data_IF_408136694489
#
_entry.id   IF_408136694489
#
_cell.length_a   1.000
_cell.length_b   1.000
_cell.length_c   1.000
_cell.angle_alpha   90.00
_cell.angle_beta   90.00
_cell.angle_gamma   90.00
#
_symmetry.space_group_name_H-M   'P 1'
#
loop_
_entity.id
_entity.type
_entity.pdbx_description
1 polymer ?
#
# COMPACT_ATOMS: atom_id res chain seq x y z
N UNK A 1 0.13 40.41 45.73
CA UNK A 1 0.30 40.75 44.65
C UNK A 1 1.32 39.72 43.76
N UNK A 2 0.02 38.73 42.84
CA UNK A 2 0.52 37.74 41.94
C UNK A 2 1.24 38.31 40.96
N UNK A 3 2.29 38.29 40.49
CA UNK A 3 3.20 38.11 39.60
C UNK A 3 2.67 36.69 38.81
N UNK A 4 2.07 36.62 37.49
CA UNK A 4 2.09 36.18 36.86
C UNK A 4 3.03 35.85 35.54
N UNK A 5 4.02 34.26 35.64
CA UNK A 5 4.68 33.92 34.39
C UNK A 5 3.62 33.34 33.61
N UNK A 6 3.80 34.83 32.56
CA UNK A 6 3.81 34.01 31.01
C UNK A 6 4.55 33.39 30.39
N UNK A 7 4.06 32.10 30.36
CA UNK A 7 4.64 30.93 29.39
C UNK A 7 4.41 31.61 28.21
N UNK A 8 5.78 32.09 27.29
CA UNK A 8 5.28 32.00 26.45
C UNK A 8 5.22 30.73 25.54
N UNK A 9 4.69 30.90 24.73
CA UNK A 9 5.12 29.60 23.62
C UNK A 9 6.05 29.49 22.38
N UNK A 10 7.14 29.22 22.69
CA UNK A 10 7.91 28.78 21.72
C UNK A 10 7.49 28.27 19.95
N UNK A 11 7.74 28.93 19.18
CA UNK A 11 7.37 28.57 17.93
C UNK A 11 8.21 27.47 17.44
N UNK A 12 8.42 26.37 17.43
CA UNK A 12 9.42 25.79 16.81
C UNK A 12 9.49 25.51 14.79
N UNK A 13 9.82 26.21 14.18
CA UNK A 13 10.22 26.13 12.84
C UNK A 13 11.37 25.07 12.79
N UNK A 14 10.88 23.77 12.52
CA UNK A 14 11.81 22.51 12.13
C UNK A 14 12.14 22.44 10.50
N UNK A 15 13.19 22.52 10.00
CA UNK A 15 13.19 22.25 8.87
C UNK A 15 13.75 20.57 8.19
N UNK A 16 13.66 20.08 7.62
CA UNK A 16 14.45 18.96 7.19
C UNK A 16 15.00 18.76 5.51
N UNK A 17 16.22 18.60 5.10
CA UNK A 17 17.01 18.70 4.01
C UNK A 17 17.70 17.15 3.47
N UNK A 18 18.02 16.54 2.75
CA UNK A 18 19.18 16.04 2.22
C UNK A 18 20.36 16.67 1.85
N UNK A 19 21.89 16.03 2.34
CA UNK A 19 22.92 16.79 1.75
C UNK A 19 23.68 15.76 0.99
N UNK A 20 24.02 16.71 -0.31
CA UNK A 20 24.87 15.72 -1.18
C UNK A 20 26.26 16.26 -1.07
N UNK A 21 27.41 15.65 -0.14
CA UNK A 21 28.59 16.45 -0.43
C UNK A 21 29.48 15.17 -0.71
N UNK A 22 29.38 14.85 -2.01
CA UNK A 22 31.12 13.79 -2.13
C UNK A 22 32.01 14.53 -2.65
N UNK A 23 33.22 14.32 -2.22
CA UNK A 23 34.54 15.37 -2.77
C UNK A 23 35.12 14.67 -4.02
N UNK A 24 36.13 15.71 -5.05
CA UNK A 24 37.18 15.45 -6.11
C UNK A 24 36.06 14.61 -7.07
N UNK A 25 36.84 15.07 -8.18
CA UNK A 25 37.60 15.54 -9.10
C UNK A 25 37.49 15.93 -10.41
N UNK A 26 38.32 16.69 -10.81
CA UNK A 26 37.64 17.62 -12.85
C UNK A 26 38.26 16.77 -13.50
N UNK A 27 37.34 17.14 -14.61
CA UNK A 27 38.22 16.79 -15.73
C UNK A 27 37.22 17.24 -16.75
N UNK A 28 37.67 18.67 -17.30
CA UNK A 28 37.28 19.73 -18.13
C UNK A 28 38.07 19.43 -19.42
N UNK A 29 37.38 18.63 -21.14
CA UNK A 29 37.44 18.98 -22.14
C UNK A 29 36.51 19.67 -22.91
N UNK A 30 36.06 20.57 -23.21
CA UNK A 30 36.00 21.87 -24.16
C UNK A 30 35.77 21.14 -25.67
N UNK A 31 34.75 21.82 -26.37
CA UNK A 31 34.54 22.04 -27.75
C UNK A 31 33.72 20.62 -28.50
N UNK A 32 32.87 20.86 -29.21
CA UNK A 32 32.37 22.13 -30.38
C UNK A 32 30.83 21.98 -30.96
N UNK A 33 30.89 23.25 -30.97
CA UNK A 33 29.12 23.61 -31.32
C UNK A 33 29.06 22.75 -33.12
N UNK A 34 27.84 22.56 -33.36
CA UNK A 34 27.28 22.86 -35.13
C UNK A 34 25.58 22.88 -35.01
N UNK A 35 25.19 24.21 -34.71
CA UNK A 35 24.38 24.36 -35.94
C UNK A 35 23.62 23.32 -37.30
N UNK A 36 22.81 22.98 -37.43
CA UNK A 36 22.40 23.56 -38.62
C UNK A 36 20.76 23.27 -38.52
N UNK A 37 19.97 24.31 -39.00
CA UNK A 37 18.61 24.48 -39.34
C UNK A 37 18.13 23.47 -40.43
N UNK A 38 16.69 23.19 -40.93
CA UNK A 38 15.88 23.60 -42.18
C UNK A 38 14.92 22.06 -41.75
N UNK A 39 13.54 22.61 -41.98
CA UNK A 39 12.40 22.74 -42.63
C UNK A 39 12.66 21.86 -43.97
N UNK A 40 11.81 21.18 -44.32
CA UNK A 40 9.82 21.61 -44.57
C UNK A 40 9.52 20.18 -45.21
N UNK A 41 8.13 20.23 -45.10
CA UNK A 41 6.84 20.25 -46.27
C UNK A 41 6.42 18.60 -45.54
N UNK A 42 5.24 18.91 -45.21
CA UNK A 42 3.93 18.30 -45.49
C UNK A 42 4.15 17.24 -46.91
N UNK A 43 3.43 16.57 -46.78
CA UNK A 43 2.26 15.91 -47.79
C UNK A 43 1.58 14.50 -47.25
N UNK A 44 -0.09 15.47 -47.17
CA UNK A 44 -0.94 14.22 -47.78
C UNK A 44 -1.20 13.82 -49.10
N UNK A 45 -1.60 12.33 -49.29
CA UNK A 45 -2.30 11.89 -50.10
C UNK A 45 -3.04 10.76 -49.96
N UNK A 46 -4.67 10.76 -50.23
CA UNK A 46 -5.81 10.08 -50.08
C UNK A 46 -5.38 8.24 -51.12
N UNK A 47 -6.39 7.40 -50.53
CA UNK A 47 -6.86 6.99 -51.31
C UNK A 47 -6.50 5.03 -51.12
N UNK A 48 -7.72 4.06 -50.82
CA UNK A 48 -8.55 3.52 -51.62
C UNK A 48 -8.80 2.56 -51.48
N UNK A 49 -10.75 2.25 -51.33
CA UNK A 49 -10.99 1.26 -51.07
C UNK A 49 -10.82 -0.10 -51.56
N UNK A 50 -10.54 -0.97 -51.07
CA UNK A 50 -11.21 -2.40 -51.43
C UNK A 50 -11.96 -3.51 -50.44
N UNK A 51 -13.15 -4.23 -50.72
CA UNK A 51 -13.47 -4.54 -50.53
C UNK A 51 -13.73 -6.39 -51.02
N UNK A 52 -13.49 -7.19 -50.08
CA UNK A 52 -14.15 -8.80 -50.98
C UNK A 52 -13.47 -9.68 -49.43
N UNK A 53 -15.11 -10.53 -49.59
CA UNK A 53 -15.66 -11.48 -48.96
C UNK A 53 -14.85 -13.18 -48.99
N UNK A 54 -14.71 -13.93 -47.89
CA UNK A 54 -15.00 -15.16 -47.79
C UNK A 54 -14.39 -16.16 -47.22
N UNK A 55 -14.77 -16.89 -46.01
CA UNK A 55 -14.61 -18.27 -45.78
C UNK A 55 -13.16 -18.94 -45.40
N UNK A 56 -13.12 -19.43 -44.11
CA UNK A 56 -13.32 -20.84 -43.98
C UNK A 56 -12.17 -21.27 -42.17
N UNK A 57 -12.70 -21.48 -41.40
CA UNK A 57 -12.38 -22.53 -40.54
C UNK A 57 -10.61 -22.70 -39.95
N UNK A 58 -10.65 -22.36 -39.24
CA UNK A 58 -10.08 -23.31 -38.21
C UNK A 58 -9.67 -22.44 -36.46
N UNK A 59 -10.34 -23.46 -35.66
CA UNK A 59 -10.75 -23.38 -34.27
C UNK A 59 -8.80 -23.18 -33.17
N UNK A 60 -9.00 -22.17 -32.98
CA UNK A 60 -7.51 -22.45 -31.90
C UNK A 60 -8.56 -21.13 -30.57
N UNK A 61 -8.53 -21.72 -29.70
CA UNK A 61 -8.23 -20.66 -28.04
C UNK A 61 -8.08 -19.63 -28.32
N UNK A 62 -8.61 -18.56 -28.51
CA UNK A 62 -8.00 -17.22 -28.38
C UNK A 62 -8.81 -16.01 -27.52
N UNK A 63 -8.41 -15.36 -26.77
CA UNK A 63 -8.86 -14.72 -25.40
C UNK A 63 -9.84 -14.00 -25.37
N UNK A 64 -10.68 -13.38 -24.41
CA UNK A 64 -11.57 -12.60 -25.08
C UNK A 64 -10.86 -11.28 -25.18
N UNK A 65 -11.25 -10.88 -26.33
CA UNK A 65 -11.39 -9.58 -27.44
C UNK A 65 -11.54 -8.28 -26.40
N UNK A 66 -10.41 -7.42 -26.31
CA UNK A 66 -10.71 -5.63 -26.09
C UNK A 66 -12.01 -5.26 -26.17
N UNK A 67 -12.46 -5.09 -24.82
CA UNK A 67 -13.53 -4.07 -24.85
C UNK A 67 -12.99 -2.65 -25.14
N UNK A 68 -13.45 -2.32 -26.25
CA UNK A 68 -13.34 -0.82 -27.53
C UNK A 68 -12.72 0.25 -26.12
N UNK A 69 -11.76 0.70 -26.91
CA UNK A 69 -11.43 2.12 -26.17
C UNK A 69 -11.93 3.42 -26.82
N UNK A 70 -12.83 3.68 -25.97
CA UNK A 70 -13.42 5.13 -26.60
C UNK A 70 -14.36 5.72 -25.59
N UNK A 71 -14.69 5.01 -24.51
CA UNK A 71 -14.75 6.14 -23.41
C UNK A 71 -14.01 6.83 -22.92
N UNK A 72 -13.81 8.35 -22.59
CA UNK A 72 -13.42 9.23 -22.30
C UNK A 72 -12.69 9.32 -20.89
N UNK A 73 -13.50 8.25 -20.18
CA UNK A 73 -13.20 7.74 -18.84
C UNK A 73 -11.86 7.17 -18.64
N UNK A 74 -11.05 8.39 -18.25
CA UNK A 74 -9.53 7.83 -18.00
C UNK A 74 -9.39 7.10 -16.24
N UNK A 75 -9.59 6.27 -16.41
CA UNK A 75 -9.77 5.50 -14.81
C UNK A 75 -8.37 5.84 -14.67
N UNK A 76 -8.94 6.55 -13.26
CA UNK A 76 -7.16 6.97 -12.46
C UNK A 76 -6.82 5.41 -11.89
N UNK A 77 -5.57 4.91 -12.57
CA UNK A 77 -5.19 3.54 -12.29
C UNK A 77 -4.60 3.57 -10.86
N UNK A 78 -4.68 4.77 -10.21
CA UNK A 78 -3.92 5.04 -8.71
C UNK A 78 -4.49 3.88 -7.80
N UNK A 79 -5.95 3.68 -7.84
CA UNK A 79 -6.33 2.84 -7.10
C UNK A 79 -6.54 1.62 -7.24
N UNK A 80 -6.09 1.08 -8.09
CA UNK A 80 -5.57 -0.11 -8.54
C UNK A 80 -4.03 -0.42 -8.51
N UNK A 81 -3.44 -1.53 -7.89
CA UNK A 81 -2.30 -1.94 -7.85
C UNK A 81 -1.75 -1.73 -8.90
N UNK A 82 -2.14 -1.65 -9.97
CA UNK A 82 -1.70 -1.52 -11.38
C UNK A 82 -1.19 -0.33 -11.54
N UNK A 83 -1.53 0.62 -11.02
CA UNK A 83 -1.26 2.06 -10.77
C UNK A 83 0.39 2.60 -10.06
N UNK A 84 0.58 1.31 -9.44
CA UNK A 84 1.39 1.40 -8.64
C UNK A 84 1.63 1.88 -7.56
N UNK A 85 2.24 1.03 -6.16
CA UNK A 85 2.21 1.53 -4.73
C UNK A 85 3.50 1.59 -4.45
N UNK A 86 3.50 2.98 -3.98
CA UNK A 86 4.81 3.88 -3.25
C UNK A 86 5.31 3.03 -2.60
N UNK A 87 4.05 2.80 -1.72
CA UNK A 87 4.80 1.46 -0.01
C UNK A 87 5.30 0.64 -0.52
N UNK A 88 5.05 -0.26 -0.99
CA UNK A 88 5.49 -1.32 -2.28
C UNK A 88 6.43 -1.22 -2.16
N UNK A 89 7.03 -0.11 -3.91
CA UNK A 89 8.14 0.33 -3.82
C UNK A 89 9.48 0.92 -3.53
N UNK A 90 9.22 1.48 -1.91
CA UNK A 90 9.92 1.76 -1.22
C UNK A 90 10.69 1.07 -0.41
N UNK A 91 9.93 -0.04 -0.55
CA UNK A 91 10.63 -1.74 0.23
C UNK A 91 10.54 -1.32 1.80
N UNK A 92 10.07 -0.61 2.32
CA UNK A 92 10.19 -0.44 3.88
C UNK A 92 9.61 -1.20 5.11
N UNK A 93 10.33 -2.02 5.70
CA UNK A 93 10.13 -2.60 6.65
C UNK A 93 8.83 -2.30 7.21
N UNK A 94 8.07 -4.01 7.66
CA UNK A 94 6.91 -3.38 8.26
C UNK A 94 7.82 -3.27 10.07
N UNK A 95 7.21 -2.69 11.10
CA UNK A 95 7.40 -3.32 12.16
C UNK A 95 7.00 -4.74 12.96
N UNK A 96 7.55 -4.98 13.86
CA UNK A 96 6.98 -6.32 14.49
C UNK A 96 5.33 -6.14 14.70
N UNK A 97 4.82 -4.58 15.34
CA UNK A 97 3.30 -4.86 15.93
C UNK A 97 2.19 -5.26 14.36
N UNK A 98 2.93 -4.75 13.33
CA UNK A 98 2.34 -4.67 11.93
C UNK A 98 2.47 -5.72 11.22
N UNK A 99 2.94 -6.28 11.43
CA UNK A 99 3.57 -7.82 11.02
C UNK A 99 2.38 -8.90 11.74
N UNK A 100 2.39 -8.51 12.75
CA UNK A 100 1.65 -8.97 14.16
C UNK A 100 -0.11 -9.38 13.54
N UNK A 101 -0.52 -7.75 13.46
CA UNK A 101 -1.66 -7.31 13.06
C UNK A 101 -1.63 -8.05 11.99
N UNK A 102 -1.07 -7.52 10.69
CA UNK A 102 -1.20 -8.78 9.64
C UNK A 102 -1.78 -10.48 9.59
N UNK A 103 -0.67 -10.80 10.17
CA UNK A 103 -0.93 -12.04 10.76
C UNK A 103 -2.47 -12.77 11.41
N UNK A 104 -2.60 -11.69 12.40
CA UNK A 104 -3.76 -11.84 13.15
C UNK A 104 -4.97 -11.38 12.70
N UNK A 105 -4.95 -10.91 11.65
CA UNK A 105 -6.33 -10.65 10.48
C UNK A 105 -6.16 -11.26 9.83
N UNK A 106 -5.59 -11.99 9.13
CA UNK A 106 -5.41 -13.11 7.66
C UNK A 106 -5.49 -14.38 8.42
N UNK A 107 -5.02 -15.03 9.74
CA UNK A 107 -5.97 -15.68 10.30
C UNK A 107 -7.43 -15.78 10.68
N UNK A 108 -7.83 -14.61 11.20
CA UNK A 108 -8.97 -14.18 11.54
C UNK A 108 -10.37 -14.23 9.99
N UNK A 109 -9.48 -13.55 9.56
CA UNK A 109 -10.42 -13.48 8.16
C UNK A 109 -10.36 -15.08 7.26
N UNK A 110 -9.80 -15.91 7.77
CA UNK A 110 -9.69 -17.27 7.15
C UNK A 110 -10.58 -18.32 7.98
N UNK A 111 -10.26 -18.17 9.28
CA UNK A 111 -11.09 -18.70 10.31
C UNK A 111 -12.98 -18.41 10.29
N UNK A 112 -13.35 -17.15 9.83
CA UNK A 112 -14.44 -16.52 8.95
C UNK A 112 -15.03 -17.36 8.02
N UNK A 113 -14.12 -17.69 7.05
CA UNK A 113 -14.46 -18.34 5.93
C UNK A 113 -14.76 -19.52 6.34
N UNK A 114 -14.01 -20.09 7.01
CA UNK A 114 -14.22 -22.21 7.32
C UNK A 114 -15.57 -21.98 8.04
N UNK A 115 -15.45 -20.91 8.86
CA UNK A 115 -16.92 -20.96 9.60
C UNK A 115 -18.36 -21.14 8.94
N UNK A 116 -17.95 -19.78 7.74
CA UNK A 116 -19.46 -19.40 6.88
C UNK A 116 -19.36 -21.30 5.66
N UNK A 117 -18.15 -21.34 5.39
CA UNK A 117 -18.57 -22.97 4.81
C UNK A 117 -19.14 -23.88 5.61
N UNK A 118 -18.52 -24.34 6.78
CA UNK A 118 -19.26 -24.87 7.71
C UNK A 118 -20.84 -24.96 7.77
N UNK A 119 -21.01 -23.47 8.21
CA UNK A 119 -22.56 -23.55 8.78
C UNK A 119 -23.54 -23.84 7.10
N UNK A 120 -22.51 -22.74 6.35
CA UNK A 120 -23.07 -23.33 4.74
C UNK A 120 -23.37 -25.02 4.58
N UNK A 121 -22.60 -25.44 4.55
CA UNK A 121 -22.89 -27.10 4.50
C UNK A 121 -23.29 -27.48 5.76
N UNK A 122 -23.89 -27.23 6.78
CA UNK A 122 -24.76 -27.63 7.88
C UNK A 122 -26.47 -27.40 7.47
N UNK A 123 -26.19 -26.06 6.92
CA UNK A 123 -27.76 -25.26 6.41
C UNK A 123 -28.62 -26.53 5.29
N UNK A 124 -27.41 -27.01 4.31
CA UNK A 124 -28.25 -27.40 3.40
C UNK A 124 -28.28 -28.72 3.64
N UNK A 125 -27.63 -29.52 4.45
CA UNK A 125 -27.78 -30.91 5.19
C UNK A 125 -28.86 -31.18 5.40
N UNK A 126 -29.45 -30.32 6.13
CA UNK A 126 -30.74 -29.76 7.16
C UNK A 126 -31.98 -29.63 6.44
N UNK A 127 -31.68 -29.50 5.12
CA UNK A 127 -32.75 -28.76 4.26
C UNK A 127 -33.30 -27.55 4.49
N UNK A 128 -32.19 -26.69 5.77
CA UNK A 128 -32.87 -25.78 6.43
C UNK A 128 -32.55 -24.46 5.12
N UNK A 129 -33.70 -22.97 5.59
CA UNK A 129 -33.24 -21.65 4.26
C UNK A 129 -32.13 -21.58 4.67
N UNK A 130 -31.68 -20.83 3.43
CA UNK A 130 -30.39 -20.60 3.40
C UNK A 130 -30.60 -18.82 3.07
N UNK A 131 -31.59 -18.48 3.55
CA UNK A 131 -31.65 -17.56 3.72
C UNK A 131 -31.50 -16.72 4.89
N UNK A 132 -30.68 -15.78 4.59
CA UNK A 132 -29.72 -14.47 4.97
C UNK A 132 -28.55 -14.83 5.55
N UNK A 133 -28.27 -16.17 4.92
CA UNK A 133 -26.57 -16.55 4.97
C UNK A 133 -25.68 -16.39 4.75
N UNK A 134 -26.09 -15.25 3.48
CA UNK A 134 -25.02 -14.05 2.90
C UNK A 134 -25.18 -13.14 3.88
N UNK A 135 -26.02 -12.54 4.32
CA UNK A 135 -25.98 -11.72 4.99
C UNK A 135 -25.00 -11.67 6.20
N UNK A 136 -25.31 -12.93 6.56
CA UNK A 136 -24.55 -13.25 8.28
C UNK A 136 -22.97 -13.09 8.05
N UNK A 137 -22.48 -13.87 6.66
CA UNK A 137 -21.42 -14.38 6.09
C UNK A 137 -20.50 -12.74 6.00
N UNK A 138 -21.13 -12.20 5.22
CA UNK A 138 -20.62 -10.67 4.74
C UNK A 138 -21.01 -9.99 6.59
N UNK A 139 -21.62 -10.07 7.25
CA UNK A 139 -21.60 -9.45 8.77
C UNK A 139 -20.57 -9.86 9.34
N UNK A 140 -19.75 -11.45 9.50
CA UNK A 140 -18.77 -11.44 9.53
C UNK A 140 -17.31 -10.97 9.62
N UNK A 141 -17.24 -10.81 8.13
CA UNK A 141 -16.39 -9.99 7.00
C UNK A 141 -16.08 -8.66 7.68
N UNK A 142 -17.38 -8.21 7.72
CA UNK A 142 -17.32 -6.67 7.94
C UNK A 142 -16.82 -6.18 9.25
N UNK A 143 -16.98 -7.27 10.48
CA UNK A 143 -17.06 -7.31 12.24
C UNK A 143 -15.17 -7.63 11.91
N UNK A 144 -14.54 -8.11 10.98
CA UNK A 144 -13.29 -8.61 11.18
C UNK A 144 -12.38 -7.21 10.22
N UNK A 145 -13.05 -6.73 9.53
CA UNK A 145 -12.51 -5.34 8.88
C UNK A 145 -12.15 -4.53 9.65
N UNK A 146 -13.36 -3.80 10.15
CA UNK A 146 -14.04 -2.81 11.26
C UNK A 146 -12.72 -2.77 12.54
N UNK A 147 -12.44 -4.14 13.03
CA UNK A 147 -12.22 -4.41 14.40
C UNK A 147 -10.28 -3.71 13.81
N UNK A 148 -9.84 -4.25 12.82
CA UNK A 148 -8.81 -4.07 12.51
C UNK A 148 -8.14 -2.98 11.75
N UNK A 149 -9.46 -2.66 11.00
CA UNK A 149 -9.24 -0.78 10.66
C UNK A 149 -8.91 0.08 11.54
N UNK A 150 -9.51 0.02 13.38
CA UNK A 150 -9.70 0.62 13.91
C UNK A 150 -8.34 0.40 15.00
N UNK A 151 -7.41 -0.75 14.57
CA UNK A 151 -6.08 -0.87 14.85
C UNK A 151 -4.77 -0.46 14.21
N UNK A 152 -5.22 0.13 12.99
CA UNK A 152 -4.15 0.59 12.06
C UNK A 152 -3.35 -0.51 10.99
N UNK A 153 -4.48 -1.24 10.86
CA UNK A 153 -3.63 -2.53 9.50
C UNK A 153 -3.25 -2.06 8.51
N UNK A 154 -2.17 -2.55 8.11
CA UNK A 154 -1.48 -1.78 6.58
C UNK A 154 -2.39 -3.01 5.97
N UNK A 155 -3.64 -2.26 5.13
CA UNK A 155 -4.54 -2.67 3.66
C UNK A 155 -3.49 -3.02 2.55
N UNK A 156 -2.43 -2.54 2.35
CA UNK A 156 -1.81 -2.80 0.84
C UNK A 156 -0.53 -3.76 1.35
N UNK A 157 -0.09 -4.48 2.64
CA UNK A 157 0.96 -5.03 2.62
C UNK A 157 0.18 -6.47 2.86
N UNK A 158 1.38 -7.65 2.51
CA UNK A 158 0.94 -8.64 2.12
C UNK A 158 0.97 -9.58 3.24
N UNK A 159 -0.76 -10.55 3.25
CA UNK A 159 -0.83 -11.71 4.09
C UNK A 159 0.43 -12.70 3.93
N UNK A 160 1.36 -13.38 5.14
CA UNK A 160 2.48 -14.22 4.84
C UNK A 160 2.02 -15.25 4.77
N UNK A 161 0.54 -15.49 4.56
CA UNK A 161 0.24 -16.93 4.12
C UNK A 161 -0.85 -16.99 2.58
N UNK A 162 -0.02 -15.97 1.91
CA UNK A 162 -0.74 -15.70 0.33
C UNK A 162 -0.59 -14.28 -0.44
N UNK A 163 0.04 -14.65 -1.40
CA UNK A 163 0.50 -14.09 -2.44
C UNK A 163 -0.12 -12.46 -2.56
N UNK A 164 -1.20 -13.14 -1.58
CA UNK A 164 -2.22 -11.02 -1.88
C UNK A 164 -1.99 -10.47 -0.59
N UNK A 165 -2.67 -8.91 -0.98
CA UNK A 165 -2.57 -7.96 0.42
C UNK A 165 -4.06 -8.19 0.82
N UNK A 166 -4.16 -7.45 2.35
CA UNK A 166 -5.15 -7.69 3.08
C UNK A 166 -6.18 -7.35 2.35
N UNK A 167 -6.32 -6.57 1.09
CA UNK A 167 -7.17 -5.87 0.74
C UNK A 167 -7.91 -6.87 -0.49
N UNK A 168 -7.12 -7.65 -0.78
CA UNK A 168 -7.28 -8.55 -2.13
C UNK A 168 -7.85 -9.55 -1.45
N UNK A 169 -7.00 -10.29 -0.21
CA UNK A 169 -7.96 -11.07 0.40
C UNK A 169 -9.23 -11.20 1.23
N UNK A 170 -9.10 -9.76 1.40
CA UNK A 170 -11.26 -9.60 1.82
C UNK A 170 -12.29 -9.35 0.51
N UNK A 171 -11.43 -9.08 -0.14
CA UNK A 171 -12.11 -8.97 -1.85
C UNK A 171 -12.34 -10.54 -2.25
N UNK A 172 -11.39 -11.13 -2.27
CA UNK A 172 -11.77 -12.75 -2.72
C UNK A 172 -12.60 -13.19 -1.70
N UNK A 173 -12.70 -13.04 -0.47
CA UNK A 173 -13.70 -13.73 0.62
C UNK A 173 -15.20 -13.12 0.00
N UNK A 174 -15.33 -11.71 0.08
CA UNK A 174 -16.58 -11.41 -0.29
C UNK A 174 -17.77 -12.21 -1.82
N UNK A 175 -16.22 -12.30 -2.42
CA UNK A 175 -16.67 -13.21 -3.94
C UNK A 175 -16.80 -14.40 -3.80
N UNK A 176 -16.00 -15.39 -2.77
CA UNK A 176 -16.24 -16.54 -2.54
C UNK A 176 -17.75 -17.34 -1.58
N UNK A 177 -17.86 -15.83 -0.91
CA UNK A 177 -19.33 -15.62 -0.13
C UNK A 177 -20.85 -15.66 -1.34
N UNK A 178 -20.56 -14.79 -2.12
CA UNK A 178 -21.59 -14.85 -2.91
C UNK A 178 -21.53 -15.86 -4.14
N UNK A 179 -20.39 -16.35 -4.71
CA UNK A 179 -21.10 -17.50 -5.29
C UNK A 179 -21.06 -18.81 -4.95
N UNK A 180 -21.02 -19.01 -3.84
CA UNK A 180 -21.51 -19.99 -2.86
C UNK A 180 -22.90 -20.34 -2.75
N UNK A 181 -23.69 -19.12 -3.02
CA UNK A 181 -25.16 -19.16 -2.96
C UNK A 181 -25.68 -19.33 -4.08
N UNK A 182 -24.80 -19.09 -5.16
CA UNK A 182 -25.49 -18.87 -6.78
C UNK A 182 -25.74 -20.41 -7.63
N UNK A 183 -24.49 -21.20 -7.56
CA UNK A 183 -24.29 -22.65 -7.38
C UNK A 183 -26.04 -23.34 -6.78
N UNK A 184 -26.28 -22.63 -5.91
CA UNK A 184 -27.71 -23.39 -5.67
C UNK A 184 -29.03 -22.86 -6.20
N UNK A 185 -29.53 -21.63 -6.07
CA UNK A 185 -30.04 -21.12 -6.86
C UNK A 185 -30.79 -21.60 -8.34
N UNK A 186 -29.43 -21.76 -9.14
CA UNK A 186 -29.54 -22.02 -10.59
C UNK A 186 -29.38 -23.91 -10.38
N UNK A 187 -30.14 -24.70 -9.14
CA UNK A 187 -30.81 -25.95 -9.59
C UNK A 187 -31.93 -26.00 -9.91
N UNK A 188 -31.87 -25.26 -10.43
CA UNK A 188 -33.87 -25.60 -11.50
C UNK A 188 -33.08 -27.01 -12.83
N UNK A 189 -33.64 -27.73 -12.18
CA UNK A 189 -33.62 -29.20 -12.96
C UNK A 189 -33.44 -29.28 -14.34
N UNK A 190 -32.04 -29.40 -15.19
CA UNK A 190 -32.11 -30.84 -16.61
C UNK A 190 -32.29 -31.27 -16.28
N UNK A 191 -33.39 -32.02 -15.85
CA UNK A 191 -34.32 -33.17 -16.12
C UNK A 191 -34.75 -33.46 -18.54
N UNK A 192 -34.35 -33.14 -18.73
CA UNK A 192 -34.42 -34.05 -20.33
C UNK A 192 -35.76 -34.67 -20.15
N UNK A 193 -36.85 -34.38 -20.65
CA UNK A 193 -38.24 -34.29 -20.69
C UNK A 193 -39.53 -34.57 -19.63
N UNK A 194 -39.79 -33.36 -19.69
CA UNK A 194 -41.59 -33.30 -19.72
C UNK A 194 -41.84 -31.87 -20.09
N UNK A 195 -42.89 -32.06 -21.12
CA UNK A 195 -43.66 -30.97 -21.25
C UNK A 195 -44.66 -30.26 -21.11
N UNK A 196 -45.04 -29.17 -20.49
CA UNK A 196 -45.96 -28.45 -20.07
C UNK A 196 -46.16 -28.48 -18.62
N UNK A 197 -45.36 -27.32 -17.95
CA UNK A 197 -46.34 -26.52 -17.08
C UNK A 197 -46.06 -25.37 -17.20
N UNK A 198 -46.63 -24.04 -16.54
CA UNK A 198 -46.58 -22.43 -16.77
C UNK A 198 -45.61 -21.79 -16.60
N UNK A 199 -44.43 -21.82 -16.79
CA UNK A 199 -43.70 -20.73 -15.94
C UNK A 199 -44.06 -19.65 -15.43
N UNK A 200 -43.88 -19.56 -14.02
CA UNK A 200 -43.44 -18.97 -13.02
C UNK A 200 -42.27 -17.83 -12.64
N UNK A 201 -42.22 -17.25 -13.93
CA UNK A 201 -40.68 -16.36 -13.79
C UNK A 201 -40.85 -15.38 -12.83
N UNK A 202 -41.49 -15.89 -11.56
CA UNK A 202 -41.27 -14.63 -10.07
C UNK A 202 -40.60 -15.32 -9.19
N UNK A 203 -39.45 -14.32 -9.10
CA UNK A 203 -39.14 -14.12 -7.85
C UNK A 203 -37.71 -14.89 -7.13
N UNK A 204 -36.50 -15.63 -7.86
CA UNK A 204 -35.56 -15.67 -6.99
C UNK A 204 -34.68 -14.06 -7.13
N UNK A 205 -34.66 -13.66 -6.74
CA UNK A 205 -33.59 -12.31 -6.95
C UNK A 205 -32.44 -12.88 -6.62
N UNK A 206 -31.20 -12.74 -7.11
CA UNK A 206 -29.97 -13.37 -6.95
C UNK A 206 -29.81 -12.29 -5.51
N UNK A 207 -29.25 -13.81 -4.43
CA UNK A 207 -28.86 -13.40 -3.27
C UNK A 207 -27.58 -11.74 -3.29
N UNK A 208 -26.54 -11.88 -4.30
CA UNK A 208 -25.94 -11.01 -4.60
C UNK A 208 -26.63 -9.42 -4.87
N UNK A 209 -27.94 -9.81 -5.40
CA UNK A 209 -28.36 -8.05 -5.57
C UNK A 209 -29.82 -7.47 -4.71
N UNK A 210 -29.35 -8.83 -3.65
CA UNK A 210 -30.55 -8.33 -2.10
C UNK A 210 -29.64 -6.54 -1.64
N UNK A 211 -30.52 -5.89 -1.60
CA UNK A 211 -30.04 -4.58 -0.69
C UNK A 211 -29.04 -4.58 0.66
N UNK A 212 -29.88 -5.22 0.95
CA UNK A 212 -28.72 -5.59 2.53
C UNK A 212 -27.84 -5.99 2.32
N UNK A 213 -27.20 -6.54 1.33
CA UNK A 213 -25.95 -7.46 0.73
C UNK A 213 -25.48 -6.64 0.27
N UNK A 214 -26.07 -5.86 -0.96
CA UNK A 214 -25.41 -4.50 -1.84
C UNK A 214 -24.74 -3.67 -0.41
N UNK A 215 -26.03 -3.11 0.51
CA UNK A 215 -25.35 -2.31 1.33
C UNK A 215 -23.93 -2.54 2.30
N UNK A 216 -24.17 -3.97 3.16
CA UNK A 216 -22.90 -4.42 3.59
C UNK A 216 -21.49 -4.03 2.62
N UNK A 217 -21.85 -4.78 1.67
CA UNK A 217 -20.05 -4.90 0.72
C UNK A 217 -20.13 -3.60 0.15
N UNK A 218 -21.15 -2.32 0.28
CA UNK A 218 -20.48 -1.45 -0.38
C UNK A 218 -20.19 -0.50 1.26
N UNK A 219 -20.61 -0.81 2.61
CA UNK A 219 -20.02 -0.43 3.54
C UNK A 219 -18.18 -0.67 3.71
N UNK A 220 -17.77 -2.23 3.06
CA UNK A 220 -16.47 -3.00 3.51
C UNK A 220 -15.91 -2.10 2.04
N UNK A 221 -16.05 -1.78 1.04
CA UNK A 221 -15.64 -1.12 -0.02
C UNK A 221 -15.14 0.13 0.50
N UNK A 222 -16.03 0.65 0.76
CA UNK A 222 -15.89 2.20 1.04
C UNK A 222 -14.64 2.54 2.00
N UNK A 223 -14.70 1.69 3.01
CA UNK A 223 -14.13 1.69 4.70
C UNK A 223 -12.47 1.45 4.08
N UNK A 224 -12.30 0.18 3.33
CA UNK A 224 -11.02 -0.08 2.63
C UNK A 224 -9.98 1.05 1.89
N UNK A 225 -11.07 1.64 0.51
CA UNK A 225 -10.73 2.03 -0.35
C UNK A 225 -11.13 4.10 0.14
N UNK A 226 -11.12 4.12 0.98
CA UNK A 226 -11.01 5.58 1.75
C UNK A 226 -10.12 5.88 2.93
N UNK A 227 -9.84 4.64 3.36
CA UNK A 227 -8.29 4.06 3.68
C UNK A 227 -7.19 3.94 2.72
N UNK A 228 -7.45 3.86 1.50
CA UNK A 228 -6.29 4.20 0.29
C UNK A 228 -6.01 2.25 0.50
N UNK A 229 -6.70 1.72 0.83
CA UNK A 229 -6.80 -0.03 -0.11
C UNK A 229 -6.79 0.19 -1.68
N UNK A 230 -6.16 -0.48 -2.10
CA UNK A 230 -5.87 -0.67 -3.49
C UNK A 230 -6.38 -2.01 -3.61
N UNK A 231 -7.56 -2.51 -4.49
CA UNK A 231 -7.98 -3.92 -4.65
C UNK A 231 -7.22 -3.75 -6.59
N UNK A 232 -7.45 -5.83 -6.91
CA UNK A 232 -6.99 -5.62 -8.65
C UNK A 232 -8.14 -5.47 -9.09
N UNK A 233 -8.01 -4.91 -10.17
CA UNK A 233 -9.53 -4.39 -11.23
C UNK A 233 -10.19 -5.32 -11.29
N UNK A 234 -9.65 -6.72 -11.53
CA UNK A 234 -10.87 -7.83 -11.77
C UNK A 234 -12.02 -8.55 -10.37
N UNK A 235 -10.63 -7.70 -9.40
CA UNK A 235 -11.82 -8.11 -8.52
C UNK A 235 -13.32 -7.34 -7.95
N UNK A 236 -12.46 -5.93 -8.05
CA UNK A 236 -13.47 -4.91 -8.01
C UNK A 236 -14.38 -4.75 -8.84
N UNK A 237 -14.37 -5.37 -10.30
CA UNK A 237 -15.57 -5.32 -11.03
C UNK A 237 -15.55 -6.91 -11.11
N UNK A 238 -15.45 -7.80 -10.49
CA UNK A 238 -16.12 -9.22 -10.52
C UNK A 238 -17.66 -9.13 -10.55
N UNK A 239 -17.77 -10.44 -11.49
CA UNK A 239 -19.56 -10.17 -12.25
C UNK A 239 -20.52 -9.98 -11.00
N UNK A 240 -19.75 -10.52 -9.55
CA UNK A 240 -20.85 -10.59 -8.39
C UNK A 240 -20.66 -9.69 -7.68
N UNK A 241 -19.57 -9.05 -7.35
CA UNK A 241 -19.28 -7.89 -6.94
C UNK A 241 -19.99 -6.27 -7.59
N UNK A 242 -19.65 -6.69 -8.90
CA UNK A 242 -19.60 -5.53 -9.62
C UNK A 242 -21.06 -4.61 -9.29
N UNK A 243 -21.95 -5.44 -9.46
CA UNK A 243 -23.49 -5.18 -8.84
C UNK A 243 -23.36 -4.20 -7.47
N UNK A 244 -22.95 -4.63 -6.62
CA UNK A 244 -22.61 -3.91 -5.58
C UNK A 244 -21.80 -2.21 -5.58
N UNK A 245 -20.61 -2.67 -6.35
CA UNK A 245 -19.59 -1.73 -6.31
C UNK A 245 -20.07 -1.03 -8.00
N UNK A 246 -20.61 -1.02 -8.74
CA UNK A 246 -21.41 -0.21 -10.38
C UNK A 246 -22.50 0.28 -10.03
N UNK A 247 -23.51 -0.45 -8.68
CA UNK A 247 -24.98 0.37 -8.26
C UNK A 247 -25.10 1.88 -8.19
N UNK A 248 -26.29 2.79 -8.96
CA UNK A 248 -26.50 3.66 -8.36
C UNK A 248 -26.62 3.66 -6.98
N UNK A 249 -25.92 4.85 -6.24
CA UNK A 249 -26.07 5.34 -4.63
C UNK A 249 -27.51 5.78 -4.81
N UNK A 250 -28.91 5.30 -4.56
CA UNK A 250 -29.80 6.27 -3.91
C UNK A 250 -30.36 6.99 -5.45
N UNK A 251 -31.69 7.51 -5.61
CA UNK A 251 -32.25 8.27 -6.66
C UNK A 251 -31.08 9.32 -7.17
N UNK A 252 -29.87 9.26 -6.72
CA UNK A 252 -28.99 10.11 -7.61
C UNK A 252 -28.46 9.30 -8.87
N UNK A 253 -28.42 10.01 -9.67
CA UNK A 253 -27.47 9.23 -11.33
C UNK A 253 -26.23 9.27 -10.90
N UNK A 254 -26.17 8.98 -9.74
CA UNK A 254 -24.18 8.62 -9.42
C UNK A 254 -23.79 7.14 -9.22
N UNK A 255 -23.33 6.57 -9.72
CA UNK A 255 -22.87 5.43 -9.15
C UNK A 255 -21.92 5.47 -8.53
N UNK A 256 -21.72 4.39 -7.40
CA UNK A 256 -21.27 4.17 -6.18
C UNK A 256 -19.53 4.21 -6.64
N UNK A 257 -19.16 3.47 -7.16
CA UNK A 257 -17.48 3.59 -7.77
C UNK A 257 -17.49 4.97 -7.86
N UNK A 258 -18.17 5.79 -8.97
CA UNK A 258 -17.47 7.14 -9.52
C UNK A 258 -17.55 8.31 -8.13
N UNK A 259 -18.88 7.98 -6.91
CA UNK A 259 -18.55 8.56 -5.69
C UNK A 259 -17.51 8.39 -5.14
N UNK A 260 -17.14 7.23 -4.87
CA UNK A 260 -15.86 6.58 -4.13
C UNK A 260 -14.70 7.04 -4.78
N UNK A 261 -14.49 6.89 -6.02
CA UNK A 261 -12.80 7.35 -6.37
C UNK A 261 -13.00 8.89 -6.20
N UNK A 262 -13.72 9.86 -6.25
CA UNK A 262 -14.21 11.49 -6.41
C UNK A 262 -13.50 11.68 -4.80
N UNK A 263 -14.28 10.53 -3.30
CA UNK A 263 -14.45 11.33 -2.36
C UNK A 263 -12.43 10.46 -2.40
N UNK A 264 -11.91 9.30 -2.72
CA UNK A 264 -10.39 8.75 -2.65
C UNK A 264 -9.48 9.75 -2.67
N UNK A 265 -9.61 10.50 -4.50
CA UNK A 265 -9.12 11.90 -4.64
C UNK A 265 -9.25 12.66 -4.26
N UNK A 266 -10.46 13.36 -3.85
CA UNK A 266 -10.52 14.43 -2.81
C UNK A 266 -9.02 14.30 -1.72
N UNK A 267 -9.78 12.82 -0.71
CA UNK A 267 -8.56 12.88 0.32
C UNK A 267 -6.66 13.13 -0.08
N UNK A 268 -6.45 12.23 -1.52
CA UNK A 268 -5.40 12.01 -2.17
C UNK A 268 -4.98 13.27 -2.23
N UNK A 269 -5.18 14.29 -2.97
CA UNK A 269 -5.12 15.63 -3.06
C UNK A 269 -4.74 16.87 -1.95
N UNK A 270 -5.90 16.04 -0.77
CA UNK A 270 -5.67 17.28 0.23
C UNK A 270 -4.46 16.36 1.00
N UNK A 271 -3.75 15.47 0.85
CA UNK A 271 -2.27 15.15 1.66
C UNK A 271 -1.74 15.63 0.95
N UNK A 272 -1.74 15.94 -0.37
CA UNK A 272 -0.70 16.55 -1.43
C UNK A 272 -0.61 18.00 -0.97
N UNK A 273 -1.74 18.67 -0.64
CA UNK A 273 -1.32 19.72 -0.39
C UNK A 273 -0.99 20.45 0.62
N UNK A 274 -1.84 19.31 1.70
CA UNK A 274 -0.81 19.78 2.90
C UNK A 274 0.59 19.27 2.95
N UNK A 275 1.10 18.17 1.98
CA UNK A 275 2.26 17.98 1.86
C UNK A 275 3.47 19.12 0.89
N UNK A 276 2.47 19.79 -0.32
CA UNK A 276 3.42 20.64 -0.89
C UNK A 276 3.41 22.13 0.04
N UNK A 277 2.38 22.55 0.77
CA UNK A 277 2.17 23.60 2.16
C UNK A 277 3.68 22.96 2.85
N UNK A 278 4.30 22.01 3.28
CA UNK A 278 4.90 21.69 4.06
C UNK A 278 6.58 22.21 3.76
N UNK A 279 6.78 22.42 2.35
CA UNK A 279 7.84 22.76 1.64
C UNK A 279 8.38 24.22 1.84
N UNK A 280 9.36 24.43 2.54
CA UNK A 280 10.13 26.02 3.50
C UNK A 280 10.30 26.49 2.19
N UNK A 281 10.57 26.37 1.16
CA UNK A 281 11.87 27.06 0.08
C UNK A 281 10.72 26.89 -1.14
N UNK A 282 9.61 27.51 -1.54
CA UNK A 282 8.61 27.19 -2.56
C UNK A 282 8.94 28.49 -3.52
N UNK A 283 9.78 27.64 -4.67
CA UNK A 283 9.70 28.76 -5.73
C UNK A 283 8.83 28.43 -6.83
N UNK A 284 8.37 29.64 -6.55
CA UNK A 284 6.63 29.79 -7.27
C UNK A 284 6.59 29.13 -9.12
N UNK A 285 7.91 29.51 -9.32
CA UNK A 285 7.33 29.57 -11.17
C UNK A 285 8.95 28.32 -11.61
N UNK A 286 9.21 27.42 -10.46
CA UNK A 286 10.19 26.53 -11.21
C UNK A 286 9.66 24.61 -10.25
N UNK A 287 8.53 24.73 -9.33
CA UNK A 287 7.82 24.29 -9.02
C UNK A 287 6.73 23.07 -9.44
N UNK A 288 5.77 24.36 -10.08
CA UNK A 288 4.23 23.73 -10.40
C UNK A 288 4.58 23.20 -11.47
N UNK A 289 5.14 23.19 -12.29
CA UNK A 289 5.16 22.17 -13.78
C UNK A 289 6.09 21.35 -13.54
N UNK A 290 7.20 20.90 -12.28
CA UNK A 290 8.49 19.91 -11.76
C UNK A 290 8.29 19.04 -11.05
N UNK A 291 7.23 19.13 -10.15
CA UNK A 291 6.75 18.34 -8.94
C UNK A 291 6.88 16.89 -8.95
N UNK A 292 7.42 16.11 -9.03
CA UNK A 292 7.43 14.83 -8.81
C UNK A 292 6.67 14.16 -7.36
N UNK A 293 6.02 15.20 -6.96
CA UNK A 293 5.30 15.08 -5.86
C UNK A 293 4.47 14.08 -5.50
N UNK A 294 4.76 12.89 -4.95
CA UNK A 294 3.80 12.01 -4.70
C UNK A 294 3.21 11.48 -3.71
N UNK A 295 1.88 11.16 -3.34
CA UNK A 295 1.46 11.13 -1.52
C UNK A 295 0.54 9.85 -1.98
N UNK A 296 0.93 9.11 -0.81
CA UNK A 296 0.11 7.18 -0.76
C UNK A 296 -0.84 7.96 0.25
N UNK A 297 -2.28 7.15 1.49
CA UNK A 297 -2.45 6.16 1.94
C UNK A 297 -2.48 5.39 2.40
N UNK A 298 -2.45 4.65 3.54
CA UNK A 298 -2.62 2.97 4.06
C UNK A 298 -3.12 3.18 5.33
N UNK A 299 -4.26 3.07 5.91
CA UNK A 299 -5.19 3.17 7.03
C UNK A 299 -4.16 5.08 7.83
N UNK A 300 -3.77 4.35 8.88
CA UNK A 300 -3.16 5.18 9.68
C UNK A 300 -2.01 6.22 9.03
N UNK A 301 -1.52 5.29 8.21
CA UNK A 301 -0.27 5.79 7.51
C UNK A 301 -0.48 5.98 6.71
N UNK A 302 0.57 6.96 6.22
CA UNK A 302 0.63 8.22 4.47
C UNK A 302 2.28 8.30 4.60
N UNK A 303 2.35 8.32 3.06
CA UNK A 303 3.59 8.21 2.47
C UNK A 303 3.82 9.31 1.17
N UNK A 304 5.13 10.18 1.73
CA UNK A 304 5.04 11.44 0.31
C UNK A 304 6.49 11.05 -0.01
N UNK A 305 6.66 11.23 -1.36
CA UNK A 305 7.49 11.37 -2.16
C UNK A 305 7.79 12.97 -2.63
N UNK A 306 9.08 13.58 -1.92
CA UNK A 306 9.15 14.73 -2.07
C UNK A 306 10.29 15.07 -3.22
N UNK A 307 10.46 15.82 -4.08
CA UNK A 307 11.93 16.50 -4.76
C UNK A 307 13.14 16.44 -3.95
N UNK A 308 14.08 15.52 -5.04
CA UNK A 308 15.07 15.62 -4.25
C UNK A 308 15.81 16.43 -3.35
N UNK A 309 15.89 17.78 -3.39
CA UNK A 309 16.52 18.54 -2.74
C UNK A 309 15.30 19.57 -1.74
N UNK A 310 14.01 18.93 -1.40
CA UNK A 310 13.16 19.39 -0.86
C UNK A 310 13.52 19.53 0.73
N UNK A 311 13.05 20.84 1.06
CA UNK A 311 13.24 21.25 2.89
C UNK A 311 11.62 20.97 3.53
N UNK A 312 11.37 20.39 3.95
CA UNK A 312 10.26 20.30 4.73
C UNK A 312 10.29 20.51 6.56
N UNK A 313 9.05 20.55 6.81
CA UNK A 313 8.53 21.21 8.14
C UNK A 313 7.16 20.18 8.26
N UNK A 314 7.66 18.76 9.04
CA UNK A 314 6.95 17.91 9.19
C UNK A 314 5.98 17.79 10.28
N UNK A 315 6.22 18.86 10.95
CA UNK A 315 5.28 20.05 11.79
C UNK A 315 3.76 19.85 11.15
N UNK A 316 3.82 20.47 9.95
CA UNK A 316 2.93 20.74 9.08
C UNK A 316 2.11 20.22 8.51
N UNK A 317 2.57 18.97 8.71
CA UNK A 317 1.81 17.59 8.15
C UNK A 317 1.39 16.70 9.34
N UNK A 318 1.86 15.97 10.33
CA UNK A 318 1.04 15.27 11.36
C UNK A 318 0.39 16.27 12.07
N UNK A 319 0.53 17.55 12.53
CA UNK A 319 -0.23 18.64 12.80
C UNK A 319 -1.63 18.99 12.44
N UNK A 320 -1.56 18.89 10.98
CA UNK A 320 -2.30 19.57 10.15
C UNK A 320 -3.90 19.04 10.56
N UNK A 321 -4.58 19.49 10.83
CA UNK A 321 -6.67 19.07 11.44
C UNK A 321 -6.79 17.97 9.77
N UNK A 322 -6.85 18.44 8.94
CA UNK A 322 -7.30 17.25 7.58
C UNK A 322 -6.34 15.86 7.92
N UNK A 323 -5.21 16.10 8.23
CA UNK A 323 -4.68 14.45 8.51
C UNK A 323 -5.00 13.65 9.82
N UNK A 324 -5.24 14.64 10.80
CA UNK A 324 -6.00 14.45 11.67
C UNK A 324 -7.19 13.77 11.48
N UNK A 325 -8.40 14.73 11.06
CA UNK A 325 -9.55 14.02 10.71
C UNK A 325 -9.47 12.35 9.96
N UNK A 326 -8.63 12.16 9.03
CA UNK A 326 -8.52 11.00 8.73
C UNK A 326 -7.41 9.97 9.52
N UNK A 327 -7.47 10.39 10.70
CA UNK A 327 -6.90 9.75 11.41
C UNK A 327 -5.03 9.02 11.16
N UNK A 328 -4.67 10.12 10.40
CA UNK A 328 -2.89 10.07 9.82
C UNK A 328 -1.81 10.13 10.76
N UNK A 329 -1.25 9.16 11.58
CA UNK A 329 -0.76 8.89 12.80
C UNK A 329 0.95 9.08 11.95
N UNK A 330 1.11 8.17 11.20
CA UNK A 330 2.48 7.39 11.06
C UNK A 330 2.82 8.03 9.36
N UNK A 331 3.58 8.98 9.30
CA UNK A 331 4.45 9.55 8.06
C UNK A 331 5.72 8.85 7.71
N UNK A 332 5.54 8.27 6.21
CA UNK A 332 6.93 8.26 5.66
C UNK A 332 6.88 9.42 4.51
N UNK A 333 8.13 9.79 4.79
CA UNK A 333 8.35 10.66 4.51
C UNK A 333 10.18 10.42 3.31
N UNK A 334 9.79 10.20 1.87
CA UNK A 334 11.38 10.47 1.43
C UNK A 334 11.36 11.54 0.75
N UNK A 335 12.92 11.46 0.40
CA UNK A 335 13.13 13.01 -0.05
C UNK A 335 15.00 12.62 -0.34
N UNK A 336 14.50 12.62 -1.82
CA UNK A 336 16.16 12.57 -2.55
C UNK A 336 15.71 10.49 -2.57
N UNK A 337 16.95 10.28 -1.78
CA UNK A 337 17.02 8.87 -1.13
C UNK A 337 16.64 8.41 -0.03
N UNK A 338 16.86 9.59 0.99
CA UNK A 338 16.62 9.28 2.27
C UNK A 338 14.98 8.94 2.59
N UNK A 339 14.57 7.77 3.67
CA UNK A 339 13.40 7.89 3.95
C UNK A 339 13.43 7.49 5.19
N UNK A 340 12.29 8.71 5.74
CA UNK A 340 12.23 9.09 7.16
C UNK A 340 10.91 8.12 7.97
N UNK A 341 10.89 7.83 8.94
CA UNK A 341 9.90 7.41 9.49
C UNK A 341 9.41 8.20 10.71
N UNK A 342 8.29 9.03 10.74
CA UNK A 342 7.76 9.34 11.52
C UNK A 342 6.33 9.47 12.56
N UNK A 343 6.13 9.49 13.37
CA UNK A 343 5.24 8.75 14.01
C UNK A 343 4.75 9.81 15.33
N UNK A 344 3.33 10.51 15.31
CA UNK A 344 2.38 11.50 16.26
C UNK A 344 2.35 10.52 17.70
N UNK A 345 2.98 10.99 18.56
CA UNK A 345 2.91 9.91 19.39
C UNK A 345 2.42 11.31 21.03
N UNK A 346 1.26 11.02 21.30
CA UNK A 346 1.08 12.31 22.64
C UNK A 346 1.35 13.67 22.52
N UNK A 347 0.74 14.10 21.02
CA UNK A 347 1.01 15.57 20.63
C UNK A 347 2.64 15.90 20.26
N UNK A 348 3.63 15.04 20.23
CA UNK A 348 5.06 14.64 20.09
C UNK A 348 5.28 14.33 18.31
N UNK A 349 6.24 14.60 18.01
CA UNK A 349 6.57 13.90 16.77
C UNK A 349 7.58 12.64 17.08
N UNK A 350 7.47 11.61 16.71
CA UNK A 350 8.60 11.21 17.02
C UNK A 350 9.33 10.11 15.81
N UNK A 351 11.00 10.36 15.59
CA UNK A 351 11.38 9.90 14.72
C UNK A 351 12.13 8.68 14.77
N UNK A 352 11.73 7.48 14.20
CA UNK A 352 11.71 5.98 14.50
C UNK A 352 12.42 5.07 13.56
N UNK A 353 12.48 5.78 12.65
CA UNK A 353 13.74 5.16 11.44
C UNK A 353 14.53 6.16 10.06
N UNK A 354 15.43 5.82 9.78
CA UNK A 354 16.11 6.24 8.73
C UNK A 354 16.52 6.01 8.35
N UNK A 355 16.20 5.56 6.98
CA UNK A 355 16.48 4.46 5.82
C UNK A 355 17.18 4.85 4.64
N UNK A 356 18.40 4.12 4.10
CA UNK A 356 19.02 4.49 2.64
C UNK A 356 19.92 5.78 3.28
N UNK A 357 19.94 6.69 3.25
CA UNK A 357 20.56 7.63 3.60
C UNK A 357 20.46 8.10 4.46
N UNK A 358 21.14 9.13 5.31
CA UNK A 358 21.20 10.03 6.51
C UNK A 358 20.46 11.10 6.39
N UNK A 359 19.65 12.19 7.20
CA UNK A 359 19.33 13.26 7.09
C UNK A 359 19.55 14.20 8.48
N UNK A 360 19.24 15.25 7.64
CA UNK A 360 19.52 16.27 9.06
C UNK A 360 17.90 17.01 9.25
N UNK A 361 17.76 16.95 11.05
CA UNK A 361 16.84 17.91 11.65
C UNK A 361 17.12 19.07 11.66
N UNK A 362 16.60 20.23 11.51
CA UNK A 362 17.47 21.64 11.66
C UNK A 362 15.73 21.78 13.11
N UNK A 363 16.87 22.74 14.05
CA UNK A 363 15.80 23.16 15.37
C UNK A 363 16.67 24.59 15.60
N UNK A 364 15.21 25.28 15.38
CA UNK A 364 15.66 26.97 15.77
C UNK A 364 15.60 27.10 17.41
N UNK A 365 16.58 27.48 18.07
CA UNK A 365 16.48 27.70 19.18
C UNK A 365 16.95 29.32 19.90
N UNK A 366 17.00 29.60 20.76
CA UNK A 366 17.14 30.80 21.94
C UNK A 366 18.66 31.00 21.89
N UNK A 367 19.90 30.25 21.69
CA UNK A 367 21.17 29.93 21.25
C UNK A 367 21.67 30.07 20.17
N UNK A 368 20.37 29.85 19.03
CA UNK A 368 21.24 29.77 17.87
C UNK A 368 20.04 28.52 16.65
N UNK A 369 20.56 28.18 15.73
CA UNK A 369 20.07 27.00 14.95
C UNK A 369 21.15 25.73 15.08
N UNK A 370 20.36 24.68 15.01
CA UNK A 370 20.99 23.74 15.88
C UNK A 370 20.72 22.41 14.45
N UNK A 371 21.81 21.93 13.67
CA UNK A 371 21.42 20.96 13.02
C UNK A 371 21.78 19.53 13.70
N UNK A 372 21.29 18.93 13.41
CA UNK A 372 21.46 17.39 13.97
C UNK A 372 21.34 16.40 12.81
N UNK A 373 22.08 15.40 12.33
CA UNK A 373 22.75 14.72 11.87
C UNK A 373 22.04 13.11 12.30
N UNK A 374 21.21 12.74 11.37
CA UNK A 374 20.86 11.41 11.67
C UNK A 374 21.40 10.38 10.60
N UNK A 375 22.05 9.68 11.20
CA UNK A 375 22.73 8.29 10.03
C UNK A 375 22.31 6.53 10.37
N UNK A 376 21.66 6.45 9.25
CA UNK A 376 21.46 4.75 9.55
C UNK A 376 22.94 4.06 9.36
N UNK A 377 23.46 3.64 10.93
CA UNK A 377 24.61 2.84 10.72
C UNK A 377 24.33 1.22 9.85
N UNK A 378 25.21 1.09 8.98
CA UNK A 378 24.67 -0.34 7.88
C UNK A 378 25.20 -1.45 9.30
N UNK A 379 24.20 -2.62 8.76
CA UNK A 379 23.97 -3.93 9.74
C UNK A 379 23.83 -3.64 10.96
N UNK A 380 23.08 -2.32 11.29
CA UNK A 380 23.10 -2.10 12.74
C UNK A 380 21.51 -1.11 12.90
N UNK A 381 21.08 -1.97 14.35
CA UNK A 381 19.64 -1.23 14.52
C UNK A 381 19.32 0.17 15.28
N UNK A 382 20.98 0.40 15.15
CA UNK A 382 21.74 2.13 16.08
C UNK A 382 20.98 3.41 14.43
N UNK A 383 20.55 4.42 14.97
CA UNK A 383 20.59 5.45 14.11
C UNK A 383 21.49 6.23 14.71
N UNK A 384 22.81 6.74 14.35
CA UNK A 384 23.30 7.72 14.62
C UNK A 384 23.83 8.65 14.65
N UNK A 385 23.22 9.92 16.00
CA UNK A 385 22.96 11.00 16.41
C UNK A 385 24.47 12.04 16.52
N UNK A 386 24.71 12.53 15.39
CA UNK A 386 26.00 14.01 15.76
C UNK A 386 25.25 15.19 15.16
N UNK A 387 26.29 16.28 15.74
CA UNK A 387 25.93 17.53 15.63
C UNK A 387 27.13 18.02 14.34
N UNK A 388 27.20 18.83 13.90
CA UNK A 388 28.00 20.01 13.26
C UNK A 388 29.20 20.62 14.29
N UNK A 389 30.01 21.04 13.63
CA UNK A 389 31.00 22.00 14.60
C UNK A 389 30.36 23.13 15.16
N UNK A 390 29.63 23.70 14.58
CA UNK A 390 28.94 25.15 14.73
C UNK A 390 27.76 24.70 15.88
N UNK A 391 26.97 23.63 15.33
CA UNK A 391 25.81 23.10 16.46
C UNK A 391 26.44 22.51 17.40
N UNK A 392 27.36 22.34 17.66
CA UNK A 392 28.23 21.68 18.85
C UNK A 392 28.61 23.01 20.09
N UNK A 393 28.70 23.88 19.37
CA UNK A 393 29.15 25.25 20.04
C UNK A 393 27.81 25.47 20.62
N UNK A 394 26.72 26.21 19.84
CA UNK A 394 25.12 26.33 20.35
C UNK A 394 25.02 25.32 21.48
N UNK A 395 24.73 23.68 21.16
CA UNK A 395 24.49 23.07 22.00
C UNK A 395 24.89 23.14 23.55
N UNK A 396 26.48 23.24 23.24
CA UNK A 396 27.25 23.59 24.77
C UNK A 396 26.97 24.76 25.30
N UNK A 397 26.16 25.57 25.35
CA UNK A 397 26.07 26.99 25.49
C UNK A 397 24.38 26.92 25.86
N UNK A 398 23.48 25.88 25.04
CA UNK A 398 21.97 25.64 25.74
C UNK A 398 22.35 24.55 26.96
N UNK A 399 22.83 23.86 26.89
CA UNK A 399 23.52 22.92 27.99
C UNK A 399 23.56 23.46 29.32
N UNK A 400 24.37 24.61 29.39
CA UNK A 400 25.06 25.68 30.60
C UNK A 400 23.62 26.42 31.07
N UNK A 401 23.02 27.07 30.04
CA UNK A 401 21.69 28.09 30.68
C UNK A 401 20.47 26.60 30.79
N UNK A 402 20.41 25.16 30.28
CA UNK A 402 19.43 24.90 31.08
C UNK A 402 17.88 24.85 29.81
N UNK A 403 18.55 25.44 29.21
CA UNK A 403 16.96 25.63 27.71
C UNK A 403 17.02 24.24 27.32
N UNK A 404 15.60 23.92 27.26
CA UNK A 404 15.11 22.59 26.16
C UNK A 404 15.48 22.63 24.62
N UNK A 405 15.34 21.88 24.11
CA UNK A 405 15.83 21.80 22.41
C UNK A 405 14.77 20.91 21.82
N UNK A 406 13.69 20.79 21.15
CA UNK A 406 12.59 20.36 20.41
C UNK A 406 11.93 19.94 21.47
N UNK A 407 10.70 19.98 21.96
CA UNK A 407 10.25 19.65 23.45
C UNK A 407 9.22 18.53 22.41
N UNK A 408 8.53 19.13 21.33
CA UNK A 408 7.75 18.44 20.77
C UNK A 408 8.29 17.54 19.71
N UNK A 409 9.47 17.46 19.83
CA UNK A 409 10.03 16.27 18.98
C UNK A 409 11.28 15.03 20.18
N UNK A 410 10.48 13.89 19.70
CA UNK A 410 11.50 12.74 19.96
C UNK A 410 12.35 11.68 19.00
N UNK A 411 13.73 11.61 19.64
CA UNK A 411 14.25 10.55 19.12
C UNK A 411 14.26 8.81 19.39
N UNK A 412 13.59 8.11 18.97
CA UNK A 412 13.37 6.77 19.10
C UNK A 412 12.85 6.56 20.44
N UNK A 413 11.57 7.27 20.69
CA UNK A 413 11.10 7.44 22.34
C UNK A 413 11.48 8.36 23.18
N UNK A 414 13.37 8.89 23.06
CA UNK A 414 14.25 9.48 23.84
C UNK A 414 14.10 11.29 23.30
N UNK A 415 14.44 11.81 24.34
CA UNK A 415 14.16 13.32 24.43
C UNK A 415 15.52 13.47 23.03
N UNK A 416 15.44 14.82 22.68
CA UNK A 416 16.53 15.38 21.62
C UNK A 416 17.85 16.01 22.42
N UNK A 417 17.64 15.99 23.57
CA UNK A 417 18.61 16.45 24.32
C UNK A 417 19.65 15.38 24.59
N UNK A 418 18.77 14.12 24.86
CA UNK A 418 19.57 12.67 25.71
C UNK A 418 19.88 11.98 24.24
N UNK A 419 19.10 11.99 23.07
CA UNK A 419 19.86 11.30 22.17
C UNK A 419 21.26 11.69 21.38
N UNK A 420 21.10 13.22 21.76
CA UNK A 420 22.94 13.68 20.99
C UNK A 420 23.45 13.32 22.21
N UNK A 421 23.02 13.69 23.69
CA UNK A 421 24.20 12.98 24.29
C UNK A 421 24.68 11.71 24.30
N UNK A 422 23.73 10.17 24.32
CA UNK A 422 23.79 9.28 23.84
C UNK A 422 24.77 8.84 22.19
N UNK A 423 24.58 9.73 21.61
CA UNK A 423 25.21 9.87 20.00
C UNK A 423 23.75 8.93 19.47
N UNK A 424 22.85 8.13 19.61
CA UNK A 424 22.41 7.48 19.09
C UNK A 424 21.22 7.06 19.66
N UNK A 425 20.32 6.44 18.63
CA UNK A 425 18.63 5.61 19.12
C UNK A 425 18.09 4.21 18.11
N UNK A 426 18.05 3.67 18.86
CA UNK A 426 17.44 2.43 18.68
C UNK A 426 16.07 2.51 17.06
N UNK A 427 16.46 1.74 16.06
CA UNK A 427 15.25 1.66 15.13
C UNK A 427 13.96 1.21 15.71
N UNK A 428 12.49 1.43 15.25
CA UNK A 428 11.48 0.82 15.34
C UNK A 428 11.63 -1.27 14.75
N UNK A 429 12.88 -1.54 14.19
CA UNK A 429 12.66 -2.75 14.06
C UNK A 429 14.25 -2.95 14.20
N UNK A 430 14.16 -4.31 14.79
CA UNK A 430 15.55 -4.29 14.35
C UNK A 430 15.93 -5.47 13.03
N UNK A 431 16.57 -4.69 12.46
CA UNK A 431 17.26 -5.37 11.07
C UNK A 431 18.33 -6.51 11.80
N UNK A 432 17.23 -7.83 11.63
CA UNK A 432 18.33 -8.44 12.16
C UNK A 432 19.67 -8.57 10.84
N UNK A 433 20.71 -8.39 11.13
CA UNK A 433 21.81 -8.10 9.90
C UNK A 433 21.72 -9.81 9.12
N UNK A 434 21.60 -9.62 8.31
CA UNK A 434 21.59 -10.49 7.19
C UNK A 434 22.74 -11.07 7.14
N UNK A 435 23.54 -11.63 8.76
CA UNK A 435 24.17 -12.52 8.27
C UNK A 435 23.54 -13.89 7.61
N UNK A 436 24.07 -13.93 6.43
CA UNK A 436 23.99 -15.14 5.37
C UNK A 436 23.31 -15.99 5.43
N UNK A 437 21.73 -16.15 4.74
CA UNK A 437 21.42 -17.05 4.34
C UNK A 437 22.09 -17.47 3.01
N UNK A 438 23.48 -18.01 3.34
CA UNK A 438 24.28 -18.95 2.20
C UNK A 438 23.00 -19.75 1.87
N UNK A 439 22.18 -19.70 0.99
CA UNK A 439 21.44 -20.64 0.27
C UNK A 439 22.21 -21.80 0.37
N UNK A 440 21.43 -23.58 0.83
CA UNK A 440 22.52 -24.36 0.45
C UNK A 440 22.44 -24.59 -0.58
N UNK A 441 23.79 -24.26 -1.11
CA UNK A 441 24.54 -24.82 -2.33
C UNK A 441 23.53 -26.15 -2.47
N UNK A 442 22.78 -26.00 -3.77
CA UNK A 442 22.10 -27.35 -4.35
C UNK A 442 23.58 -28.32 -5.28
N UNK A 443 24.34 -28.46 -4.49
CA UNK A 443 25.41 -29.20 -5.30
C UNK A 443 25.06 -30.56 -5.42
N UNK A 444 24.32 -30.47 -6.86
CA UNK A 444 24.40 -32.23 -7.42
C UNK A 444 24.83 -33.37 -6.16
N UNK A 445 23.74 -34.06 -5.93
CA UNK A 445 23.38 -35.39 -5.39
C UNK A 445 22.86 -36.41 -6.76
N UNK A 446 23.59 -36.81 -7.70
CA UNK A 446 23.25 -37.46 -8.38
C UNK A 446 23.33 -38.98 -7.80
N UNK A 447 22.27 -39.52 -8.27
CA UNK A 447 22.09 -41.04 -7.83
C UNK A 447 23.63 -41.80 -8.12
N UNK A 448 24.38 -42.07 -7.41
CA UNK A 448 24.95 -43.22 -7.84
C UNK A 448 24.46 -44.64 -7.83
N UNK A 449 24.39 -45.00 -9.04
CA UNK A 449 24.19 -46.55 -9.31
C UNK A 449 25.26 -47.48 -8.71
N UNK A 450 24.30 -48.33 -7.69
CA UNK A 450 24.44 -49.19 -6.69
C UNK A 450 24.32 -50.48 -7.57
N UNK A 451 25.36 -50.60 -8.39
CA UNK A 451 25.50 -51.91 -9.11
C UNK A 451 26.21 -52.89 -7.83
N UNK A 452 25.06 -53.68 -6.95
CA UNK A 452 25.64 -55.17 -6.52
C UNK A 452 25.00 -55.93 -6.33
N UNK A 453 25.35 -56.90 -7.37
CA UNK A 453 25.40 -58.39 -7.19
C UNK A 453 24.04 -59.37 -6.57
N UNK A 454 23.06 -59.43 -7.57
CA UNK A 454 22.19 -60.71 -7.09
C UNK A 454 22.91 -61.96 -7.88
N UNK A 455 23.18 -62.98 -6.77
CA UNK A 455 23.80 -64.07 -6.23
C UNK A 455 22.66 -64.87 -7.36
N UNK A 456 22.92 -65.13 -7.97
CA UNK A 456 22.43 -66.75 -9.02
C UNK A 456 22.76 -67.74 -7.90
N UNK A 457 21.55 -68.27 -7.00
CA UNK A 457 21.21 -69.43 -6.69
C UNK A 457 20.67 -70.07 -7.85
N UNK A 458 21.41 -71.01 -8.70
CA UNK A 458 20.86 -71.78 -9.71
C UNK A 458 19.66 -72.47 -9.44
N UNK A 459 19.06 -72.89 -10.40
CA UNK A 459 18.39 -74.06 -10.13
C UNK A 459 18.02 -74.62 -11.76
N UNK A 460 18.51 -75.88 -12.62
CA UNK A 460 18.27 -76.43 -13.73
C UNK A 460 16.94 -76.45 -14.29
N UNK A 461 16.77 -76.07 -15.99
CA UNK A 461 15.65 -76.26 -16.10
C UNK A 461 16.32 -77.14 -17.51
N UNK A 462 16.94 -78.42 -17.57
CA UNK A 462 16.67 -79.31 -18.76
C UNK A 462 15.65 -79.08 -19.81
N UNK A 463 15.30 -78.57 -21.14
CA UNK A 463 15.04 -78.83 -21.96
C UNK A 463 15.18 -80.70 -22.32
N UNK A 464 13.98 -81.34 -22.49
CA UNK A 464 13.95 -82.47 -23.50
C UNK A 464 13.15 -83.48 -23.13
N UNK A 465 11.97 -83.68 -23.91
CA UNK A 465 10.79 -84.87 -23.93
C UNK A 465 9.95 -85.06 -23.12
#
# INVERSE_FOLDING_TARGET
MTDEIKKQQTIDQQSFGSNIKDPMEFSRSDLSNKTDEHESDNRLQNSSDHDSDDSSADRRLTEPSDWDSNSSCSLDYSYFPEGGSLLMDLEIPLTENEEKLIDELCKEIKGKIEENEREYKTKISKQESIENWTEGALERIKSVVDKYLEKGIKLNSRCNSSEETVVNLIFNEIVGVLESTTNTTSGGRSSRLDPIDLLDYSKDEDEATKDENISIIQSIVRDLLLKGGKVKRYLFHHDRIGHATTAFVDNSFLQFDKHLFAECKKIENDLKNVAYESIVNKNEQAQKDKLELKVEIDNECFCIKYPQDSTVEVAKILSNEKNKSLNLRVGILQIGKSIVRVESYNGKRNYLDVLKQGVILSFDSEAGKISIHLNPKKNSNEIEVKLDESSEEVFEKLKKSGLSLGENCLLGGKSVLEAIRDGNFERNRSIIPTSVIEQPNTATNTPRSHLENISLSGHNYKTKQ
#
